data_IF_539711491424
#
_entry.id   IF_539711491424
#
_cell.length_a   1.000
_cell.length_b   1.000
_cell.length_c   1.000
_cell.angle_alpha   90.00
_cell.angle_beta   90.00
_cell.angle_gamma   90.00
#
_symmetry.space_group_name_H-M   'P 1'
#
loop_
_entity.id
_entity.type
_entity.pdbx_description
1 polymer ?
#
# COMPACT_ATOMS: atom_id res chain seq x y z
N UNK A 1 -19.22 -2.65 -11.68
CA UNK A 1 -17.99 -2.92 -10.41
C UNK A 1 -17.23 -1.58 -10.31
N UNK A 2 -17.40 -1.65 -8.93
CA UNK A 2 -16.35 -0.19 -8.29
C UNK A 2 -14.84 -1.01 -8.78
N UNK A 3 -13.67 -0.51 -9.49
CA UNK A 3 -12.83 -0.81 -9.57
C UNK A 3 -11.95 -1.33 -8.41
N UNK A 4 -11.21 -2.07 -8.18
CA UNK A 4 -10.03 -2.33 -6.76
C UNK A 4 -9.71 -1.48 -6.18
N UNK A 5 -9.82 -0.77 -4.86
CA UNK A 5 -8.68 0.17 -4.19
C UNK A 5 -7.53 -0.08 -3.60
N UNK A 6 -6.65 0.41 -4.27
CA UNK A 6 -5.28 -0.11 -4.35
C UNK A 6 -4.01 1.55 -3.03
N UNK A 7 -3.50 1.06 -2.16
CA UNK A 7 -2.93 1.90 -1.76
C UNK A 7 -1.55 1.43 -1.82
N UNK A 8 -0.68 2.46 -2.53
CA UNK A 8 0.91 2.42 -3.14
C UNK A 8 1.46 3.54 -2.23
N UNK A 9 2.31 2.58 -0.98
CA UNK A 9 3.12 3.74 -0.73
C UNK A 9 4.47 2.63 0.74
N UNK A 10 5.48 3.08 0.52
CA UNK A 10 6.15 2.77 1.81
C UNK A 10 7.03 3.40 2.99
N UNK A 11 7.31 2.97 3.89
CA UNK A 11 8.39 3.73 5.09
C UNK A 11 9.47 3.83 4.63
N UNK A 12 9.86 2.62 3.31
CA UNK A 12 10.82 2.74 2.76
C UNK A 12 11.28 2.07 1.34
N UNK A 13 12.62 1.91 0.85
CA UNK A 13 12.84 1.59 -0.71
C UNK A 13 12.77 2.23 -1.32
N UNK A 14 12.88 2.00 -2.80
CA UNK A 14 12.91 2.86 -4.37
C UNK A 14 11.36 3.48 -4.66
N UNK A 15 11.40 4.98 -4.36
CA UNK A 15 10.19 5.25 -4.90
C UNK A 15 10.11 5.16 -6.87
N UNK A 16 10.68 5.10 -7.44
CA UNK A 16 10.50 4.55 -8.63
C UNK A 16 9.58 3.35 -8.96
N UNK A 17 9.95 2.65 -8.18
CA UNK A 17 9.27 1.07 -8.30
C UNK A 17 7.83 1.57 -8.06
N UNK A 18 7.64 2.07 -7.07
CA UNK A 18 6.25 2.50 -6.13
C UNK A 18 5.38 3.24 -7.15
N UNK A 19 6.19 3.72 -7.84
CA UNK A 19 5.48 4.63 -9.36
C UNK A 19 4.99 3.83 -10.64
N UNK A 20 6.20 3.24 -10.92
CA UNK A 20 5.81 2.40 -11.95
C UNK A 20 4.98 1.13 -11.75
N UNK A 21 4.85 0.78 -10.87
CA UNK A 21 3.70 -0.44 -9.77
C UNK A 21 2.20 0.79 -9.47
N UNK A 22 2.49 1.95 -9.15
CA UNK A 22 1.07 2.31 -9.12
C UNK A 22 0.79 2.90 -10.58
N UNK A 23 1.34 3.12 -11.68
CA UNK A 23 0.92 3.28 -13.71
C UNK A 23 0.14 1.85 -13.68
N UNK A 24 1.18 0.99 -13.60
CA UNK A 24 0.57 -0.30 -14.26
C UNK A 24 -1.16 -0.78 -13.22
N UNK A 25 -0.96 -0.49 -11.76
CA UNK A 25 -2.39 -0.84 -11.75
C UNK A 25 -3.02 -0.04 -11.82
N UNK A 26 -3.26 1.02 -12.37
CA UNK A 26 -4.22 2.00 -13.23
C UNK A 26 -4.47 1.93 -14.17
N UNK A 27 -3.44 1.59 -15.30
CA UNK A 27 -3.24 0.90 -16.57
C UNK A 27 -4.51 -0.27 -16.66
N UNK A 28 -4.27 -0.95 -15.23
CA UNK A 28 -5.59 -2.20 -15.32
C UNK A 28 -6.46 -1.91 -14.70
N UNK A 29 -7.26 -0.92 -14.17
CA UNK A 29 -8.52 -0.01 -13.78
C UNK A 29 -8.89 -0.19 -12.53
N UNK A 30 -7.34 -0.42 -11.51
CA UNK A 30 -7.32 -0.05 -10.27
C UNK A 30 -7.38 1.35 -9.68
N UNK A 31 -8.35 1.81 -8.48
CA UNK A 31 -8.64 3.14 -8.39
C UNK A 31 -7.23 3.25 -7.22
N UNK A 32 -5.78 3.66 -8.02
CA UNK A 32 -4.95 3.95 -6.94
C UNK A 32 -4.36 5.12 -5.85
N UNK A 33 -4.57 5.00 -4.25
CA UNK A 33 -4.24 6.28 -3.78
C UNK A 33 -2.79 5.80 -3.48
N UNK A 34 -2.06 7.03 -4.18
CA UNK A 34 -0.97 6.90 -4.18
C UNK A 34 -0.14 8.03 -2.82
N UNK A 35 0.23 7.18 -1.74
CA UNK A 35 0.82 7.88 -0.96
C UNK A 35 2.82 7.82 -0.91
N UNK A 36 3.29 7.63 -1.64
CA UNK A 36 4.91 7.94 -2.21
C UNK A 36 5.52 7.06 -1.15
N UNK A 37 7.02 7.36 -1.39
CA UNK A 37 8.16 6.75 -0.16
C UNK A 37 8.04 7.38 1.10
N UNK A 38 9.27 6.95 2.15
CA UNK A 38 8.87 7.39 3.39
C UNK A 38 7.82 7.93 4.11
N UNK A 39 6.74 7.24 3.45
CA UNK A 39 5.20 7.01 4.85
C UNK A 39 5.66 5.95 5.71
N UNK A 40 5.35 6.73 6.92
CA UNK A 40 5.54 6.05 8.32
C UNK A 40 4.22 4.75 8.38
N UNK A 41 4.34 3.74 8.31
CA UNK A 41 3.87 2.14 8.38
C UNK A 41 2.34 2.42 8.83
N UNK A 42 1.82 3.32 10.20
CA UNK A 42 1.24 3.64 11.25
C UNK A 42 0.23 4.64 10.31
N UNK A 43 0.52 5.69 9.89
CA UNK A 43 0.25 6.97 8.74
C UNK A 43 -0.09 5.88 7.29
N UNK A 44 0.23 5.14 6.90
CA UNK A 44 -0.57 4.25 5.68
C UNK A 44 -1.15 3.03 6.19
N UNK A 45 -0.93 3.01 7.43
CA UNK A 45 -2.22 2.02 7.59
C UNK A 45 -3.77 2.74 8.05
N UNK A 46 -3.30 3.43 8.41
CA UNK A 46 -4.60 4.60 9.02
C UNK A 46 -5.13 5.37 7.68
N UNK A 47 -4.27 5.75 6.02
CA UNK A 47 -4.63 5.77 5.05
C UNK A 47 -6.01 4.57 4.45
N UNK A 48 -5.21 3.39 4.92
CA UNK A 48 -5.94 1.77 4.25
C UNK A 48 -6.98 1.81 4.55
N UNK A 49 -7.04 2.12 5.87
CA UNK A 49 -8.42 2.10 6.71
C UNK A 49 -9.03 2.97 6.60
N UNK A 50 -9.07 4.25 6.65
CA UNK A 50 -9.52 5.29 6.02
C UNK A 50 -10.59 5.23 4.84
N UNK A 51 -9.72 4.91 3.54
CA UNK A 51 -9.85 4.94 2.56
C UNK A 51 -10.92 3.67 1.66
N UNK A 52 -10.96 2.67 2.88
CA UNK A 52 -11.54 1.08 2.66
C UNK A 52 -10.72 0.44 1.74
N UNK A 53 -9.90 0.07 1.77
CA UNK A 53 -8.92 -0.45 0.59
C UNK A 53 -9.07 -1.93 0.98
N UNK A 54 -9.03 -2.78 -0.05
CA UNK A 54 -8.57 -4.05 0.18
C UNK A 54 -7.23 -4.68 -0.07
N UNK A 55 -5.76 -3.67 -0.75
CA UNK A 55 -4.67 -3.87 -0.62
C UNK A 55 -3.93 -2.60 -0.05
N UNK A 56 -2.69 -2.79 0.29
CA UNK A 56 -1.64 -1.90 0.23
C UNK A 56 0.15 -2.91 -0.36
N UNK A 57 0.09 -1.42 -1.03
CA UNK A 57 1.62 -2.13 -1.92
C UNK A 57 2.63 -1.64 -1.50
N UNK A 58 3.47 -1.94 -0.42
CA UNK A 58 5.12 -1.74 -0.41
C UNK A 58 6.45 -1.84 -1.16
N UNK A 59 7.05 -1.43 -1.07
CA UNK A 59 8.12 -1.72 -1.68
C UNK A 59 9.47 -2.42 -1.18
N UNK A 60 9.09 -3.52 -0.36
CA UNK A 60 9.77 -4.14 0.36
C UNK A 60 9.62 -4.94 1.12
N UNK A 61 10.14 -6.42 1.63
CA UNK A 61 9.86 -7.01 2.79
C UNK A 61 9.59 -6.53 4.40
N UNK A 62 10.70 -5.35 5.01
CA UNK A 62 10.30 -5.05 5.80
C UNK A 62 9.21 -3.89 6.20
N UNK A 63 9.75 -3.11 4.87
CA UNK A 63 7.97 -2.12 4.96
C UNK A 63 6.40 -3.23 4.99
N UNK A 64 6.78 -4.34 4.39
CA UNK A 64 5.61 -5.21 4.55
C UNK A 64 5.42 -5.82 6.28
N UNK A 65 6.43 -6.45 6.57
CA UNK A 65 6.22 -6.68 7.59
C UNK A 65 5.61 -5.67 9.33
N UNK A 66 6.22 -4.31 9.04
CA UNK A 66 5.97 -2.94 9.60
C UNK A 66 4.55 -2.49 9.51
N UNK A 67 3.70 -2.26 8.55
CA UNK A 67 2.52 -2.22 8.01
C UNK A 67 1.72 -3.17 8.62
N UNK A 68 2.16 -4.64 8.60
CA UNK A 68 1.41 -5.79 9.12
C UNK A 68 0.88 -5.35 10.83
N UNK A 69 2.21 -4.90 11.20
CA UNK A 69 1.55 -5.06 12.76
C UNK A 69 1.07 -3.38 12.54
N UNK A 70 1.39 -2.40 12.10
CA UNK A 70 0.75 -1.52 12.22
C UNK A 70 -0.90 -1.73 11.43
N UNK A 71 -1.56 -2.73 10.90
CA UNK A 71 -2.71 -3.05 10.90
C UNK A 71 -3.41 -3.87 11.71
N UNK A 72 -2.59 -4.50 12.20
CA UNK A 72 -2.72 -5.70 13.64
C UNK A 72 -3.38 -4.63 14.41
N UNK A 73 -2.84 -3.56 14.82
CA UNK A 73 -2.74 -2.69 15.79
C UNK A 73 -4.37 -1.96 15.41
N UNK A 74 -4.15 -1.70 14.47
CA UNK A 74 -5.61 -1.12 13.89
C UNK A 74 -6.73 -1.64 14.07
N UNK A 75 -6.71 -3.36 14.05
CA UNK A 75 -7.78 -4.39 14.05
C UNK A 75 -8.23 -4.29 12.38
N UNK A 76 -7.41 -4.09 11.53
CA UNK A 76 -7.35 -4.40 10.53
C UNK A 76 -6.76 -5.19 9.35
N UNK A 77 -7.20 -6.89 9.59
CA UNK A 77 -6.10 -7.62 8.94
C UNK A 77 -6.65 -8.12 7.82
N UNK A 78 -7.92 -7.84 7.50
CA UNK A 78 -8.56 -8.19 6.31
C UNK A 78 -7.81 -7.12 4.94
N UNK A 79 -7.14 -6.64 5.32
CA UNK A 79 -6.22 -5.50 4.14
C UNK A 79 -5.09 -6.62 3.82
N UNK A 80 -5.20 -7.26 2.53
CA UNK A 80 -3.72 -7.62 1.91
C UNK A 80 -3.24 -6.28 1.84
N UNK A 81 -1.15 -7.48 2.12
CA UNK A 81 -0.52 -6.14 2.23
C UNK A 81 0.55 -7.17 1.09
N UNK A 82 1.13 -6.05 -0.07
CA UNK A 82 1.76 -6.80 -1.14
C UNK A 82 3.12 -6.14 -1.33
N UNK A 83 4.74 -6.67 -1.74
CA UNK A 83 5.76 -6.23 -1.84
C UNK A 83 5.74 -5.89 -3.70
N UNK A 84 6.12 -4.88 -4.08
CA UNK A 84 6.78 -4.56 -5.53
C UNK A 84 7.71 -6.07 -5.89
N UNK A 85 7.49 -6.68 -6.75
CA UNK A 85 8.13 -7.34 -7.77
C UNK A 85 9.40 -6.18 -8.30
N UNK A 86 10.18 -5.83 -8.03
CA UNK A 86 11.35 -4.83 -9.20
C UNK A 86 11.97 -6.29 -9.91
#
# INVERSE_FOLDING_TARGET
>A
MKGQRIVVGSPHGDEAALVIEARRLRDAGAEVIFAGAAVDAGRLAATAVSEDVSEVVVADAQARDALLDALAAADALDIAVRVVEC
#
